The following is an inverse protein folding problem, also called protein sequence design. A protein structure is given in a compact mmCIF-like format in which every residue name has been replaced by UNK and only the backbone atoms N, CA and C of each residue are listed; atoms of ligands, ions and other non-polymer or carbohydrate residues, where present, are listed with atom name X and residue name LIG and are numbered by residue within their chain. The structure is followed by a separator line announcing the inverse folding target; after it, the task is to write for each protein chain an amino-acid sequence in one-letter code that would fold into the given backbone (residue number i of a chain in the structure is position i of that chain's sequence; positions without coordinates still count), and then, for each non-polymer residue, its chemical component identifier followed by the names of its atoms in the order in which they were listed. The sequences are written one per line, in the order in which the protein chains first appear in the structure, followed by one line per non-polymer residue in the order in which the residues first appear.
data_IF_951530108667
#
_entry.id   IF_951530108667
#
_cell.length_a   1.000
_cell.length_b   1.000
_cell.length_c   1.000
_cell.angle_alpha   90.00
_cell.angle_beta   90.00
_cell.angle_gamma   90.00
#
_symmetry.space_group_name_H-M   'P 1'
#
loop_
_entity.id
_entity.type
_entity.pdbx_description
1 polymer ?
#
# COMPACT_ATOMS: atom_id res chain seq x y z
N UNK A 1 -11.91 41.66 18.42
CA UNK A 1 -12.58 41.36 17.39
C UNK A 1 -11.22 41.07 16.01
N UNK A 2 -9.68 41.94 16.11
CA UNK A 2 -8.59 41.49 15.10
C UNK A 2 -7.85 40.28 15.34
N UNK A 3 -8.01 39.34 16.23
CA UNK A 3 -7.40 38.46 16.31
C UNK A 3 -8.06 36.95 15.72
N UNK A 4 -9.56 36.77 15.53
CA UNK A 4 -10.19 36.17 14.47
C UNK A 4 -9.48 36.34 13.13
N UNK A 5 -9.15 37.34 12.50
CA UNK A 5 -9.01 37.31 11.24
C UNK A 5 -7.49 37.19 11.10
N UNK A 6 -6.56 37.08 11.79
CA UNK A 6 -5.25 36.55 11.77
C UNK A 6 -5.32 34.93 11.86
N UNK A 7 -6.11 34.39 12.51
CA UNK A 7 -6.65 32.81 12.59
C UNK A 7 -7.15 32.18 11.52
N UNK A 8 -7.86 33.26 10.33
CA UNK A 8 -8.91 33.04 9.71
C UNK A 8 -7.74 32.67 8.54
N UNK A 9 -6.96 33.76 8.41
CA UNK A 9 -5.65 34.32 7.28
C UNK A 9 -5.14 33.12 7.54
N UNK A 10 -4.50 32.63 8.72
CA UNK A 10 -3.28 31.34 9.06
C UNK A 10 -4.54 30.07 8.71
N UNK A 11 -5.52 30.26 8.70
CA UNK A 11 -6.64 28.70 8.48
C UNK A 11 -6.88 28.51 6.99
N UNK A 12 -6.81 29.81 5.70
CA UNK A 12 -6.33 30.13 4.69
C UNK A 12 -5.39 29.20 3.92
N UNK A 13 -4.33 29.56 4.65
CA UNK A 13 -3.13 29.06 4.28
C UNK A 13 -2.84 27.41 4.53
N UNK A 14 -3.56 26.80 5.48
CA UNK A 14 -3.69 25.30 5.99
C UNK A 14 -4.57 24.53 5.28
N UNK A 15 -5.61 25.22 5.33
CA UNK A 15 -6.22 24.55 3.80
C UNK A 15 -6.30 24.36 2.06
N UNK A 16 -5.05 25.93 1.95
CA UNK A 16 -4.39 25.47 0.42
C UNK A 16 -3.19 24.53 0.98
N UNK A 17 -2.79 24.60 1.77
CA UNK A 17 -1.80 23.59 1.84
C UNK A 17 -2.05 21.75 1.79
N UNK A 18 -3.16 21.58 3.02
CA UNK A 18 -3.55 20.58 2.92
C UNK A 18 -4.20 20.24 1.13
N UNK A 19 -5.09 20.59 0.93
CA UNK A 19 -5.84 21.00 -0.45
C UNK A 19 -4.34 20.17 -1.70
N UNK A 20 -3.64 21.29 -1.16
CA UNK A 20 -2.48 21.16 -2.98
C UNK A 20 -1.87 20.08 -2.22
N UNK A 21 -1.77 19.60 -1.05
CA UNK A 21 -0.93 17.84 -0.96
C UNK A 21 -2.05 17.02 -1.21
N UNK A 22 -3.21 17.13 -0.94
CA UNK A 22 -4.26 16.20 -1.54
C UNK A 22 -4.18 15.73 -2.79
N UNK A 23 -4.42 17.03 -3.48
CA UNK A 23 -4.21 16.96 -4.95
C UNK A 23 -3.50 16.67 -5.41
N UNK A 24 -1.72 16.78 -4.89
CA UNK A 24 -0.42 16.10 -5.04
C UNK A 24 -1.07 14.93 -4.98
N UNK A 25 -1.22 13.80 -3.89
CA UNK A 25 -1.55 12.57 -3.87
C UNK A 25 -2.39 11.88 -4.22
N UNK A 26 -3.20 12.61 -4.99
CA UNK A 26 -4.36 12.17 -5.79
C UNK A 26 -3.78 11.62 -7.57
N UNK A 27 -3.11 13.10 -7.65
CA UNK A 27 -2.09 12.98 -9.02
C UNK A 27 -0.90 12.36 -9.00
N UNK A 28 -0.26 11.95 -8.12
CA UNK A 28 0.27 10.85 -8.56
C UNK A 28 0.02 9.26 -8.73
N UNK A 29 -1.15 9.38 -7.64
CA UNK A 29 -1.77 8.40 -8.22
C UNK A 29 -2.40 7.71 -9.31
N UNK A 30 -2.98 8.77 -9.69
CA UNK A 30 -3.73 8.74 -11.16
C UNK A 30 -2.33 8.41 -11.97
N UNK A 31 -1.41 9.07 -12.01
CA UNK A 31 -0.54 8.98 -12.87
C UNK A 31 -0.38 7.03 -12.58
N UNK A 32 0.19 6.52 -11.21
CA UNK A 32 0.28 5.38 -11.51
C UNK A 32 -0.19 4.32 -11.96
N UNK A 33 -1.56 4.88 -11.68
CA UNK A 33 -2.81 4.07 -12.24
C UNK A 33 -2.70 4.17 -13.70
N UNK A 34 -2.40 4.77 -14.53
CA UNK A 34 -2.45 5.26 -15.42
C UNK A 34 -0.97 4.18 -16.64
N UNK A 35 -0.08 4.22 -15.44
CA UNK A 35 0.78 3.12 -15.99
C UNK A 35 0.35 1.91 -16.01
N UNK A 36 -0.09 1.40 -14.65
CA UNK A 36 -0.48 0.11 -14.58
C UNK A 36 -1.44 -0.61 -15.32
N UNK A 37 -2.33 0.64 -16.08
CA UNK A 37 -3.56 0.25 -16.82
C UNK A 37 -2.85 -0.51 -18.40
N UNK A 38 -1.80 0.55 -18.39
CA UNK A 38 -0.67 0.31 -19.84
C UNK A 38 -0.10 -0.79 -19.76
N UNK A 39 0.17 -1.28 -18.62
CA UNK A 39 0.38 -3.02 -18.21
C UNK A 39 1.93 -3.11 -19.07
N UNK A 40 2.87 -2.25 -19.49
CA UNK A 40 3.95 -2.82 -19.90
C UNK A 40 5.22 -3.23 -18.51
N UNK A 41 4.07 -3.36 -17.24
CA UNK A 41 5.06 -2.98 -16.00
C UNK A 41 5.04 -4.45 -15.51
N UNK A 42 3.70 -5.15 -16.55
CA UNK A 42 3.25 -6.70 -16.23
C UNK A 42 3.84 -7.51 -16.85
N UNK A 43 4.45 -7.30 -18.29
CA UNK A 43 5.11 -8.24 -18.76
C UNK A 43 6.02 -8.98 -18.23
N UNK A 44 6.82 -8.06 -17.35
CA UNK A 44 8.19 -8.73 -16.34
C UNK A 44 7.33 -9.38 -14.87
N UNK A 45 6.67 -8.92 -14.47
CA UNK A 45 6.51 -9.52 -13.42
C UNK A 45 5.23 -10.97 -13.57
N UNK A 46 4.63 -10.74 -14.72
CA UNK A 46 3.98 -12.04 -15.21
C UNK A 46 5.03 -13.58 -15.54
N UNK A 47 6.32 -12.64 -16.46
CA UNK A 47 7.58 -13.61 -16.67
C UNK A 47 7.69 -14.41 -15.53
N UNK A 48 8.14 -13.23 -14.78
CA UNK A 48 9.00 -14.09 -13.28
C UNK A 48 8.16 -14.87 -12.38
N UNK A 49 7.03 -14.45 -11.82
CA UNK A 49 5.60 -15.64 -11.79
C UNK A 49 5.49 -16.80 -12.50
N UNK A 50 5.74 -16.73 -13.53
CA UNK A 50 5.79 -18.24 -14.04
C UNK A 50 6.74 -18.85 -14.03
N UNK A 51 7.74 -17.92 -14.48
CA UNK A 51 9.19 -18.86 -14.03
C UNK A 51 9.76 -19.25 -12.82
N UNK A 52 8.67 -19.15 -11.76
CA UNK A 52 8.53 -19.71 -10.24
C UNK A 52 7.39 -20.55 -10.38
N UNK A 53 6.29 -20.54 -11.31
CA UNK A 53 5.71 -21.91 -10.78
C UNK A 53 5.80 -23.05 -11.94
N UNK A 54 5.35 -24.03 -11.27
CA UNK A 54 5.56 -25.55 -12.06
C UNK A 54 4.47 -25.68 -12.95
N UNK A 55 5.38 -25.68 -14.59
CA UNK A 55 4.71 -26.24 -15.53
C UNK A 55 3.34 -26.88 -15.64
N UNK A 56 2.35 -26.85 -15.99
CA UNK A 56 1.06 -27.43 -15.84
C UNK A 56 0.07 -27.24 -14.43
N UNK A 57 0.98 -26.57 -13.72
CA UNK A 57 0.17 -26.15 -11.88
C UNK A 57 0.75 -25.18 -11.29
N UNK A 58 0.06 -23.89 -11.89
CA UNK A 58 -0.01 -22.61 -11.52
C UNK A 58 0.02 -22.26 -10.02
N UNK A 59 -0.46 -23.22 -9.67
CA UNK A 59 -1.13 -23.36 -8.16
C UNK A 59 0.29 -23.54 -7.16
N UNK A 60 0.89 -23.94 -7.97
CA UNK A 60 2.14 -24.75 -7.21
C UNK A 60 3.80 -24.03 -7.40
N UNK A 61 3.89 -23.17 -6.52
CA UNK A 61 5.32 -22.69 -6.78
C UNK A 61 6.32 -23.90 -6.75
N UNK A 62 7.91 -23.22 -7.29
CA UNK A 62 9.06 -23.60 -7.50
C UNK A 62 9.44 -23.56 -6.40
N UNK A 63 9.87 -24.53 -5.61
CA UNK A 63 11.13 -23.96 -4.00
C UNK A 63 11.01 -25.14 -3.22
N UNK A 64 12.05 -25.30 -2.36
CA UNK A 64 11.91 -26.44 -1.08
C UNK A 64 10.63 -26.18 -0.27
N UNK A 65 10.73 -27.69 0.10
CA UNK A 65 9.01 -27.85 0.71
C UNK A 65 8.50 -26.77 2.34
N UNK A 66 9.99 -26.20 2.77
CA UNK A 66 9.78 -25.37 3.63
C UNK A 66 9.29 -24.03 3.48
N UNK A 67 9.87 -23.81 1.96
CA UNK A 67 9.79 -21.94 1.66
C UNK A 67 8.33 -21.54 1.60
N UNK A 68 7.22 -22.23 1.36
CA UNK A 68 5.78 -21.85 0.95
C UNK A 68 5.20 -21.50 2.56
N UNK A 69 5.33 -22.37 3.25
CA UNK A 69 4.70 -22.15 4.38
C UNK A 69 5.33 -21.32 5.33
N UNK A 70 6.79 -21.03 5.23
CA UNK A 70 7.72 -20.04 6.16
C UNK A 70 6.74 -18.67 5.44
N UNK A 71 7.18 -18.62 4.17
CA UNK A 71 6.66 -17.13 3.53
C UNK A 71 4.79 -17.13 3.90
N UNK A 72 4.01 -18.04 4.11
CA UNK A 72 2.77 -18.06 4.66
C UNK A 72 2.68 -17.54 5.76
N UNK A 73 3.19 -18.07 6.47
CA UNK A 73 3.35 -17.79 8.35
C UNK A 73 3.69 -16.24 8.19
N UNK A 74 4.94 -15.66 7.67
CA UNK A 74 5.31 -14.29 8.12
C UNK A 74 4.64 -13.42 7.33
N UNK A 75 3.57 -13.76 6.17
CA UNK A 75 2.74 -12.61 5.62
C UNK A 75 1.29 -12.55 5.87
N UNK A 76 1.04 -13.92 7.04
CA UNK A 76 0.02 -13.62 7.84
C UNK A 76 0.10 -12.63 8.90
N UNK A 77 1.18 -12.11 9.14
CA UNK A 77 1.38 -10.99 10.09
C UNK A 77 0.80 -9.47 9.66
N UNK A 78 0.55 -9.84 8.25
CA UNK A 78 -0.08 -8.68 7.73
C UNK A 78 -1.42 -8.32 7.67
N UNK A 79 -1.72 -9.65 7.93
CA UNK A 79 -3.44 -9.69 7.63
C UNK A 79 -4.19 -9.15 8.78
N UNK A 80 -5.57 -8.67 8.31
CA UNK A 80 -6.09 -8.04 9.53
C UNK A 80 -6.43 -8.56 11.14
N UNK A 81 -6.42 -9.88 11.17
CA UNK A 81 -5.74 -10.01 12.75
C UNK A 81 -4.85 -9.92 13.38
N UNK A 82 -3.48 -10.27 12.41
CA UNK A 82 -2.22 -9.49 12.89
C UNK A 82 -1.90 -8.23 13.07
N UNK A 83 -2.61 -7.24 11.73
CA UNK A 83 -2.26 -5.93 12.22
C UNK A 83 -3.66 -5.59 13.40
N UNK A 84 -4.60 -5.90 13.02
CA UNK A 84 -5.59 -5.80 14.93
C UNK A 84 -4.65 -5.85 16.06
N UNK A 85 -3.76 -7.17 16.18
CA UNK A 85 -3.27 -7.36 17.34
C UNK A 85 -2.05 -6.14 17.52
N UNK A 86 -1.34 -5.97 16.40
CA UNK A 86 -0.51 -4.78 16.35
C UNK A 86 -0.65 -3.67 17.07
N UNK A 87 -2.24 -3.04 16.50
CA UNK A 87 -2.74 -1.78 16.26
C UNK A 87 -3.00 -1.21 17.75
N UNK A 88 -3.79 -2.86 18.68
CA UNK A 88 -3.86 -2.77 20.13
C UNK A 88 -2.86 -2.63 20.98
N UNK A 89 -2.09 -3.55 20.59
CA UNK A 89 -1.09 -3.58 21.37
C UNK A 89 -0.31 -1.60 21.39
N UNK A 90 -0.13 -1.57 20.19
CA UNK A 90 1.00 -0.14 20.20
C UNK A 90 -0.25 1.27 20.43
N UNK A 91 -1.74 0.72 20.61
CA UNK A 91 -2.48 2.01 21.23
C UNK A 91 -2.57 1.81 22.66
N UNK A 92 -2.40 1.00 23.52
CA UNK A 92 -2.35 0.49 24.72
C UNK A 92 -3.84 -0.01 25.68
N UNK A 93 -4.61 -0.53 24.61
CA UNK A 93 -5.30 -1.46 24.51
C UNK A 93 -5.14 -2.61 25.31
N UNK A 94 -4.28 -2.91 25.96
CA UNK A 94 -4.37 -4.44 26.62
C UNK A 94 -3.49 -3.83 27.74
#
# INVERSE_FOLDING_TARGET
MALKRFRALASDRKLIVIFGLAALLVLIAARLASEVLEGEAFAIDTRIMLALRTAGNLAQPVGPAWLLPTMRDITAIGGVTGLTLVTVLAAGGL
#
